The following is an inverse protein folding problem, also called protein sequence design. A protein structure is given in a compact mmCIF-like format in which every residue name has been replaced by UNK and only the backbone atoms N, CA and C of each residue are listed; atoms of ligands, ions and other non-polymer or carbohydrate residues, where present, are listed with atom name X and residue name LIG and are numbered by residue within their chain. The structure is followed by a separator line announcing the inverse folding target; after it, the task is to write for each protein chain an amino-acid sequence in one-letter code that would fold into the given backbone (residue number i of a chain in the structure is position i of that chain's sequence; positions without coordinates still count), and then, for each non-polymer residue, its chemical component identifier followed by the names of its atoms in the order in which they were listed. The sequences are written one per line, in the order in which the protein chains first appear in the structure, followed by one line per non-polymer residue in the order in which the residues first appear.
data_IF_529204981084
#
_entry.id   IF_529204981084
#
_cell.length_a   1.000
_cell.length_b   1.000
_cell.length_c   1.000
_cell.angle_alpha   90.00
_cell.angle_beta   90.00
_cell.angle_gamma   90.00
#
_symmetry.space_group_name_H-M   'P 1'
#
loop_
_entity.id
_entity.type
_entity.pdbx_description
1 polymer ?
#
# COMPACT_ATOMS: atom_id res chain seq x y z
N UNK A 1 7.24 -26.32 8.97
CA UNK A 1 8.43 -25.40 9.11
C UNK A 1 7.66 -23.98 8.41
N UNK A 2 6.84 -23.58 9.37
CA UNK A 2 6.41 -21.79 8.91
C UNK A 2 7.01 -20.76 8.14
N UNK A 3 7.85 -20.63 7.17
CA UNK A 3 8.14 -19.67 6.60
C UNK A 3 7.28 -18.71 6.60
N UNK A 4 6.55 -17.66 7.36
CA UNK A 4 6.13 -16.82 7.10
C UNK A 4 7.65 -15.66 7.14
N UNK A 5 7.97 -15.24 5.69
CA UNK A 5 8.65 -14.26 4.97
C UNK A 5 7.72 -12.85 6.06
N UNK A 6 8.83 -12.59 7.04
CA UNK A 6 8.48 -11.44 7.69
C UNK A 6 8.85 -10.19 6.60
N UNK A 7 7.32 -9.78 5.91
CA UNK A 7 7.21 -8.90 4.99
C UNK A 7 8.40 -7.68 5.57
N UNK A 8 9.69 -7.21 5.27
CA UNK A 8 9.80 -5.86 5.53
C UNK A 8 9.09 -5.03 5.83
N UNK A 9 9.36 -4.95 7.56
CA UNK A 9 8.38 -3.76 7.93
C UNK A 9 9.16 -1.89 7.80
N UNK A 10 9.50 -2.16 6.30
CA UNK A 10 9.38 -0.62 5.63
C UNK A 10 7.95 -0.13 6.11
N UNK A 11 7.86 1.12 6.40
CA UNK A 11 6.57 1.47 7.00
C UNK A 11 5.70 1.96 5.30
N UNK A 12 4.74 1.04 4.91
CA UNK A 12 3.80 0.65 3.83
C UNK A 12 2.45 1.34 4.41
N UNK A 13 2.55 2.63 3.83
CA UNK A 13 2.00 3.90 4.29
C UNK A 13 0.52 3.30 3.14
N UNK A 14 -0.42 2.88 3.86
CA UNK A 14 -1.84 2.55 3.52
C UNK A 14 -2.66 3.82 2.30
N UNK A 15 -2.93 3.36 1.30
CA UNK A 15 -3.28 4.34 -0.04
C UNK A 15 -5.07 4.68 0.58
N UNK A 16 -5.44 5.38 1.09
CA UNK A 16 -6.58 5.83 1.46
C UNK A 16 -8.07 5.25 0.35
N UNK A 17 -8.23 3.93 0.89
CA UNK A 17 -9.95 3.54 -0.36
C UNK A 17 -9.47 2.23 0.21
N UNK A 18 -10.70 1.71 -1.10
CA UNK A 18 -10.70 0.19 -1.27
C UNK A 18 -10.54 -0.01 -2.85
N UNK A 19 -9.53 -0.85 -3.40
CA UNK A 19 -9.80 -0.50 -4.64
C UNK A 19 -10.12 -2.10 -5.37
N UNK A 20 -10.57 -1.77 -6.45
CA UNK A 20 -10.57 -3.68 -7.14
C UNK A 20 -9.45 -3.32 -8.25
N UNK A 21 -10.03 -5.26 -8.32
CA UNK A 21 -8.24 -5.64 -8.90
C UNK A 21 -7.76 -4.82 -10.22
N UNK A 22 -8.84 -4.27 -11.18
CA UNK A 22 -8.84 -3.56 -12.43
C UNK A 22 -8.08 -2.16 -12.22
N UNK A 23 -8.59 -1.59 -10.82
CA UNK A 23 -7.83 -0.24 -10.94
C UNK A 23 -6.75 -0.07 -9.99
N UNK A 24 -5.81 -1.35 -9.65
CA UNK A 24 -4.86 -1.48 -9.43
C UNK A 24 -3.96 -0.87 -10.24
N UNK A 25 -3.58 -1.23 -11.85
CA UNK A 25 -2.61 -0.87 -12.60
C UNK A 25 -3.02 0.64 -12.67
N UNK A 26 -3.91 1.45 -12.34
CA UNK A 26 -3.88 3.06 -12.09
C UNK A 26 -3.65 3.71 -11.27
N UNK A 27 -3.47 2.88 -10.41
CA UNK A 27 -2.37 3.34 -9.50
C UNK A 27 -1.23 2.84 -8.70
N UNK A 28 -0.40 2.28 -9.98
CA UNK A 28 0.55 1.69 -9.36
C UNK A 28 1.54 2.60 -10.37
N UNK A 29 2.47 3.19 -9.24
CA UNK A 29 3.61 3.59 -10.01
C UNK A 29 4.73 2.83 -10.33
N UNK A 30 5.66 3.36 -11.21
CA UNK A 30 6.75 3.04 -11.85
C UNK A 30 8.17 3.09 -10.27
N UNK A 31 8.75 1.72 -10.42
CA UNK A 31 9.78 1.28 -9.42
C UNK A 31 9.32 1.49 -7.83
N UNK A 32 7.79 1.74 -7.51
CA UNK A 32 7.42 1.44 -6.11
C UNK A 32 6.58 -0.12 -6.20
N UNK A 33 7.53 -0.50 -4.39
CA UNK A 33 6.93 -2.00 -3.93
C UNK A 33 5.39 -1.29 -3.62
N UNK A 34 4.10 -2.51 -3.74
CA UNK A 34 3.15 -2.14 -3.75
C UNK A 34 3.15 -3.36 -2.70
N UNK A 35 2.31 -3.59 -1.58
CA UNK A 35 1.22 -4.64 -0.91
C UNK A 35 -0.07 -4.62 -1.23
N UNK A 36 -1.27 -5.86 -1.39
CA UNK A 36 -2.57 -5.83 -1.81
C UNK A 36 -2.50 -6.91 -0.74
N UNK A 37 -3.44 -6.01 -0.22
CA UNK A 37 -4.87 -7.14 0.81
C UNK A 37 -6.12 -7.40 0.52
N UNK A 38 -6.33 -8.54 0.88
CA UNK A 38 -8.39 -8.77 0.66
C UNK A 38 -8.70 -7.60 2.00
N UNK A 39 -9.36 -6.35 1.36
CA UNK A 39 -10.22 -5.80 2.79
C UNK A 39 -11.77 -6.16 2.93
N UNK A 40 -12.28 -7.23 1.99
CA UNK A 40 -13.50 -7.29 2.15
C UNK A 40 -14.29 -7.38 0.71
N UNK A 41 -15.36 -7.22 0.68
CA UNK A 41 -16.14 -7.89 -0.63
C UNK A 41 -17.17 -6.45 -0.56
N UNK A 42 -17.70 -5.79 -1.72
CA UNK A 42 -18.24 -4.80 -1.99
C UNK A 42 -19.66 -5.78 -1.99
N UNK A 43 -21.14 -4.91 -1.47
CA UNK A 43 -22.05 -5.10 -2.03
C UNK A 43 -22.73 -6.30 -3.21
N UNK A 44 -22.04 -5.72 -3.92
CA UNK A 44 -22.16 -6.51 -5.56
C UNK A 44 -21.25 -8.11 -5.61
N UNK A 45 -20.77 -8.44 -4.46
CA UNK A 45 -19.87 -9.43 -4.49
C UNK A 45 -18.21 -9.07 -5.50
N UNK A 46 -18.28 -7.82 -5.47
CA UNK A 46 -16.97 -7.58 -6.18
C UNK A 46 -16.01 -8.00 -4.81
N UNK A 47 -14.18 -8.10 -4.76
CA UNK A 47 -13.86 -8.10 -3.90
C UNK A 47 -12.89 -6.84 -3.95
N UNK A 48 -12.79 -5.95 -2.40
CA UNK A 48 -12.21 -4.90 -2.30
C UNK A 48 -10.97 -5.29 -2.13
N UNK A 49 -10.25 -4.86 -2.77
CA UNK A 49 -8.80 -4.71 -1.24
C UNK A 49 -8.16 -3.58 -1.08
N UNK A 50 -7.16 -3.82 0.08
CA UNK A 50 -6.46 -2.27 0.60
C UNK A 50 -5.24 -2.50 -0.09
N UNK A 51 -4.77 -1.25 -0.10
CA UNK A 51 -3.00 -1.51 -1.01
C UNK A 51 -2.35 -0.39 -0.15
N UNK A 52 -1.07 -0.97 -0.16
CA UNK A 52 -0.21 -0.13 0.87
C UNK A 52 1.07 0.28 -0.43
N UNK A 53 1.73 1.39 -0.23
CA UNK A 53 2.95 2.02 -1.35
C UNK A 53 3.71 1.75 -0.26
N UNK A 54 4.96 1.13 -0.79
CA UNK A 54 6.12 2.01 0.22
C UNK A 54 6.33 3.13 -0.18
N UNK A 55 6.66 4.47 0.95
CA UNK A 55 6.47 5.77 0.83
C UNK A 55 7.94 5.62 0.10
N UNK A 56 8.14 6.53 -1.48
CA UNK A 56 9.64 7.07 -2.04
C UNK A 56 10.21 7.53 0.05
N UNK A 57 11.29 6.86 -0.87
CA UNK A 57 12.33 7.62 0.55
C UNK A 57 12.60 9.28 0.14
N UNK A 58 11.80 10.06 -0.74
CA UNK A 58 11.74 11.60 -0.44
C UNK A 58 10.69 11.64 1.28
N UNK A 59 12.21 11.56 2.29
CA UNK A 59 12.17 13.25 2.72
C UNK A 59 10.96 12.90 3.83
N UNK A 60 11.54 11.96 5.01
CA UNK A 60 11.25 11.91 6.40
C UNK A 60 12.17 13.09 7.02
N UNK A 61 12.58 14.35 6.18
CA UNK A 61 13.67 15.62 7.23
C UNK A 61 12.79 17.27 6.44
N UNK A 62 11.69 16.68 6.04
CA UNK A 62 10.98 18.51 6.08
C UNK A 62 10.35 18.27 7.13
N UNK A 63 10.31 17.68 8.63
CA UNK A 63 9.74 18.67 9.60
C UNK A 63 10.68 18.63 11.11
N UNK A 64 12.17 19.03 10.86
CA UNK A 64 12.86 19.61 11.79
C UNK A 64 13.48 20.69 11.37
N UNK A 65 12.80 21.74 10.86
CA UNK A 65 13.39 23.23 11.18
C UNK A 65 12.28 24.42 11.77
N UNK A 66 12.15 24.35 13.30
CA UNK A 66 11.84 25.88 13.39
C UNK A 66 12.76 26.94 13.15
N UNK A 67 12.28 28.08 12.88
CA UNK A 67 13.35 28.92 12.97
C UNK A 67 13.30 30.00 14.48
#
# INVERSE_FOLDING_TARGET
MSNTTAIPTEPLKRIPGLYRRWELPEIFEVQRRYHIEEAGTHADGTPLLAVYSSEPEVDAQASDFPE
#
